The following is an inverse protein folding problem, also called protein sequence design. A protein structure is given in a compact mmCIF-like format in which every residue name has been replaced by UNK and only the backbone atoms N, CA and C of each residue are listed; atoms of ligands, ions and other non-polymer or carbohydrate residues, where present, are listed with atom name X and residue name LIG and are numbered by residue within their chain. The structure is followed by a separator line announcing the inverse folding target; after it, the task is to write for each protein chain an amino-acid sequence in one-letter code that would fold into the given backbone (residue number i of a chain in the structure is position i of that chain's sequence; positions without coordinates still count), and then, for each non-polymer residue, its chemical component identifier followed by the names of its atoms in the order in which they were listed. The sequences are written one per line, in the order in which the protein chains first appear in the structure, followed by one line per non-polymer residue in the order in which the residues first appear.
data_IF_292937242502
#
_entry.id   IF_292937242502
#
_cell.length_a   1.000
_cell.length_b   1.000
_cell.length_c   1.000
_cell.angle_alpha   90.00
_cell.angle_beta   90.00
_cell.angle_gamma   90.00
#
_symmetry.space_group_name_H-M   'P 1'
#
loop_
_entity.id
_entity.type
_entity.pdbx_description
1 polymer ?
#
# COMPACT_ATOMS: atom_id res chain seq x y z
N UNK A 1 18.60 -31.13 -17.62
CA UNK A 1 19.33 -30.83 -16.07
C UNK A 1 19.06 -29.27 -16.11
N UNK A 2 19.74 -28.94 -15.06
CA UNK A 2 20.08 -27.27 -14.49
C UNK A 2 21.33 -27.54 -13.49
N UNK A 3 22.46 -27.20 -14.01
CA UNK A 3 22.95 -26.64 -12.23
C UNK A 3 24.27 -25.37 -12.63
N UNK A 4 23.97 -24.88 -11.22
CA UNK A 4 24.84 -23.74 -10.61
C UNK A 4 25.08 -23.32 -9.34
N UNK A 5 26.14 -22.65 -9.43
CA UNK A 5 26.82 -21.89 -8.39
C UNK A 5 26.10 -20.44 -7.97
N UNK A 6 26.12 -20.24 -6.49
CA UNK A 6 25.90 -18.99 -6.35
C UNK A 6 25.98 -18.68 -5.08
N UNK A 7 26.89 -17.23 -4.48
CA UNK A 7 26.46 -16.48 -2.78
C UNK A 7 25.71 -16.48 -2.76
N UNK A 8 25.12 -17.40 -1.53
CA UNK A 8 24.03 -17.14 -0.26
C UNK A 8 23.20 -16.10 -0.36
N UNK A 9 24.23 -15.70 0.19
CA UNK A 9 23.52 -14.11 1.07
C UNK A 9 22.99 -13.10 -0.12
N UNK A 10 23.63 -13.09 -1.40
CA UNK A 10 23.37 -12.53 -2.62
C UNK A 10 22.07 -13.19 -2.63
N UNK A 11 21.47 -14.43 -2.97
CA UNK A 11 20.60 -15.68 -3.14
C UNK A 11 19.21 -15.35 -2.02
N UNK A 12 19.90 -15.03 -0.89
CA UNK A 12 18.48 -15.23 -0.06
C UNK A 12 18.20 -13.75 -0.13
N UNK A 13 18.73 -12.88 -0.45
CA UNK A 13 18.24 -11.18 -1.05
C UNK A 13 17.43 -11.02 -1.83
N UNK A 14 17.63 -12.23 -2.99
CA UNK A 14 16.49 -12.13 -4.32
C UNK A 14 15.09 -13.41 -3.94
N UNK A 15 15.79 -14.18 -3.01
CA UNK A 15 14.37 -15.17 -2.46
C UNK A 15 13.31 -14.35 -1.75
N UNK A 16 13.55 -13.33 -1.10
CA UNK A 16 13.32 -12.74 -0.04
C UNK A 16 11.96 -11.54 -0.51
N UNK A 17 12.64 -11.53 -1.91
CA UNK A 17 11.82 -10.32 -2.86
C UNK A 17 10.54 -11.33 -3.51
N UNK A 18 11.16 -12.39 -4.30
CA UNK A 18 10.19 -12.76 -4.88
C UNK A 18 9.52 -13.83 -3.86
N UNK A 19 9.58 -13.93 -2.20
CA UNK A 19 8.96 -14.84 -1.59
C UNK A 19 7.72 -13.67 -1.34
N UNK A 20 7.78 -12.40 -0.88
CA UNK A 20 6.65 -11.63 -0.50
C UNK A 20 5.51 -11.99 -1.83
N UNK A 21 5.48 -11.96 -3.02
CA UNK A 21 4.89 -12.15 -4.58
C UNK A 21 3.60 -13.51 -4.16
N UNK A 22 4.56 -14.45 -3.08
CA UNK A 22 4.06 -15.61 -3.13
C UNK A 22 2.83 -15.92 -2.49
N UNK A 23 1.35 -16.17 -2.96
CA UNK A 23 0.22 -16.21 -2.14
C UNK A 23 0.20 -17.14 -0.95
N UNK A 24 -0.13 -17.65 -0.31
CA UNK A 24 -0.12 -19.15 0.83
C UNK A 24 -1.93 -19.55 -0.01
N UNK A 25 -2.62 -18.39 -0.60
CA UNK A 25 -4.18 -19.15 -0.77
C UNK A 25 -3.93 -18.66 -2.53
N UNK A 26 -3.90 -19.74 -3.35
CA UNK A 26 -3.93 -19.53 -4.51
C UNK A 26 -4.85 -21.08 -4.98
N UNK A 27 -5.68 -20.96 -6.57
CA UNK A 27 -6.26 -21.86 -6.89
C UNK A 27 -5.52 -22.70 -7.81
N UNK A 28 -4.41 -22.33 -7.71
CA UNK A 28 -3.35 -22.85 -9.15
C UNK A 28 -1.81 -23.20 -7.74
N UNK A 29 -2.19 -24.75 -7.57
CA UNK A 29 -0.77 -24.85 -6.46
C UNK A 29 0.79 -24.67 -7.11
N UNK A 30 0.82 -24.19 -8.45
CA UNK A 30 2.32 -24.11 -9.15
C UNK A 30 2.62 -22.92 -8.67
N UNK A 31 1.66 -21.67 -8.21
CA UNK A 31 1.80 -20.34 -7.63
C UNK A 31 2.19 -20.30 -5.70
N UNK A 32 2.32 -21.50 -5.70
CA UNK A 32 3.10 -21.58 -4.53
C UNK A 32 5.33 -21.32 -4.38
N UNK A 33 5.22 -21.87 -5.87
CA UNK A 33 6.68 -22.44 -5.80
C UNK A 33 7.02 -20.91 -6.42
N UNK A 34 8.78 -20.91 -6.48
CA UNK A 34 9.70 -19.87 -7.43
C UNK A 34 9.92 -20.68 -8.07
N UNK A 35 9.35 -20.33 -9.77
CA UNK A 35 10.12 -20.30 -10.81
C UNK A 35 11.79 -19.97 -10.84
N UNK A 36 12.98 -20.79 -10.81
CA UNK A 36 14.16 -20.65 -11.47
C UNK A 36 14.36 -21.07 -12.88
N UNK A 37 14.68 -20.21 -13.41
CA UNK A 37 15.46 -19.87 -14.75
C UNK A 37 16.83 -20.20 -14.66
N UNK A 38 17.74 -20.67 -15.23
CA UNK A 38 19.47 -20.49 -15.50
C UNK A 38 19.46 -20.38 -16.62
N UNK A 39 19.83 -19.12 -17.04
CA UNK A 39 20.23 -19.33 -18.68
C UNK A 39 21.73 -18.51 -19.15
N UNK A 40 22.25 -18.07 -18.00
CA UNK A 40 23.95 -17.35 -18.21
C UNK A 40 24.92 -17.27 -16.95
N UNK A 41 26.10 -17.41 -17.72
CA UNK A 41 27.13 -17.98 -16.55
C UNK A 41 27.00 -18.80 -15.53
N UNK A 42 26.82 -20.56 -16.38
CA UNK A 42 26.08 -21.37 -15.69
C UNK A 42 26.95 -22.29 -16.18
N UNK A 43 26.78 -23.72 -14.87
CA UNK A 43 27.34 -25.01 -15.16
C UNK A 43 26.54 -25.73 -16.61
N UNK A 44 24.98 -25.65 -16.05
CA UNK A 44 24.14 -25.87 -17.37
C UNK A 44 22.57 -25.37 -17.60
N UNK A 45 22.15 -24.83 -18.29
CA UNK A 45 21.14 -24.37 -18.44
C UNK A 45 20.09 -25.18 -18.23
N UNK A 46 19.07 -24.35 -17.55
CA UNK A 46 17.60 -25.28 -17.53
C UNK A 46 16.66 -24.35 -16.55
N UNK A 47 15.45 -25.24 -16.43
CA UNK A 47 14.41 -24.16 -15.19
C UNK A 47 13.93 -25.60 -13.82
N UNK A 48 13.43 -25.07 -12.88
CA UNK A 48 12.64 -25.64 -11.96
C UNK A 48 11.72 -25.17 -11.32
N UNK A 49 10.83 -25.51 -10.97
CA UNK A 49 9.71 -24.63 -10.21
C UNK A 49 10.29 -25.85 -8.78
N UNK A 50 10.25 -24.59 -7.31
CA UNK A 50 10.52 -25.59 -6.06
C UNK A 50 9.49 -24.68 -5.28
N UNK A 51 9.22 -25.51 -4.04
CA UNK A 51 8.58 -24.59 -3.18
C UNK A 51 9.16 -23.68 -2.65
N UNK A 52 8.06 -22.65 -2.82
CA UNK A 52 9.06 -21.22 -2.14
C UNK A 52 9.13 -20.74 -0.71
N UNK A 53 8.39 -21.52 -0.15
CA UNK A 53 8.30 -21.28 1.22
C UNK A 53 9.34 -22.03 2.01
N UNK A 54 9.53 -23.45 1.59
CA UNK A 54 10.43 -24.34 2.28
C UNK A 54 11.70 -24.14 1.56
N UNK A 55 11.94 -23.74 0.28
CA UNK A 55 13.22 -23.59 -0.37
C UNK A 55 13.80 -21.89 -0.05
N UNK A 56 13.00 -21.58 0.05
CA UNK A 56 13.78 -20.07 1.35
C UNK A 56 14.07 -20.68 2.14
N UNK A 57 13.19 -21.10 2.85
CA UNK A 57 13.85 -21.22 4.38
C UNK A 57 15.12 -22.57 4.59
N UNK A 58 15.40 -23.10 3.64
CA UNK A 58 16.60 -24.24 4.05
C UNK A 58 17.57 -23.26 3.41
N UNK A 59 17.63 -22.26 2.16
CA UNK A 59 18.55 -21.44 1.56
C UNK A 59 19.27 -20.83 3.11
N UNK A 60 18.21 -20.03 3.63
CA UNK A 60 18.47 -19.39 4.88
C UNK A 60 19.62 -19.98 5.99
N UNK A 61 19.19 -21.05 6.06
CA UNK A 61 19.50 -21.87 6.99
C UNK A 61 20.94 -22.91 6.72
N UNK A 62 21.52 -22.65 5.42
CA UNK A 62 22.85 -23.35 5.02
C UNK A 62 24.25 -22.91 5.38
N UNK A 63 25.17 -23.77 5.94
CA UNK A 63 25.98 -23.11 6.68
C UNK A 63 27.12 -22.35 5.82
N UNK A 64 27.26 -22.39 4.34
CA UNK A 64 28.26 -22.09 3.28
C UNK A 64 28.24 -21.09 2.97
N UNK A 65 28.80 -20.38 2.42
CA UNK A 65 28.83 -18.75 1.83
C UNK A 65 28.26 -19.07 0.06
N UNK A 66 28.37 -20.22 -0.23
CA UNK A 66 27.84 -20.62 -1.53
C UNK A 66 27.02 -22.30 -1.31
N UNK A 67 25.97 -21.73 -2.46
CA UNK A 67 24.94 -22.82 -2.88
C UNK A 67 25.24 -22.94 -3.96
N UNK A 68 24.99 -24.35 -4.23
CA UNK A 68 25.01 -25.46 -5.21
C UNK A 68 23.80 -26.01 -5.58
N UNK A 69 22.93 -25.47 -6.90
CA UNK A 69 21.72 -26.01 -7.08
C UNK A 69 21.94 -26.97 -8.40
N UNK A 70 21.77 -28.57 -8.70
CA UNK A 70 22.02 -29.24 -9.52
C UNK A 70 20.56 -29.75 -9.57
N UNK A 71 19.41 -29.88 -10.91
CA UNK A 71 18.47 -30.57 -10.91
C UNK A 71 18.37 -31.37 -12.17
N UNK A 72 17.48 -32.94 -11.90
CA UNK A 72 17.48 -33.73 -13.37
C UNK A 72 16.65 -33.85 -14.10
N UNK A 73 16.49 -34.62 -14.70
CA UNK A 73 15.09 -33.94 -15.90
C UNK A 73 13.70 -34.69 -14.98
N UNK A 74 13.54 -35.52 -13.92
CA UNK A 74 12.22 -35.33 -13.06
C UNK A 74 12.73 -34.28 -12.23
N UNK A 75 13.20 -33.20 -12.16
CA UNK A 75 12.57 -32.14 -11.33
C UNK A 75 13.43 -32.24 -10.12
N UNK A 76 13.87 -33.48 -9.78
CA UNK A 76 14.45 -33.47 -8.20
C UNK A 76 15.84 -32.39 -8.19
N UNK A 77 15.78 -31.86 -7.42
CA UNK A 77 17.09 -30.47 -7.06
C UNK A 77 17.53 -31.02 -5.92
N UNK A 78 18.79 -31.61 -6.06
CA UNK A 78 19.83 -31.44 -5.05
C UNK A 78 20.40 -30.01 -5.24
N UNK A 79 20.16 -29.58 -3.80
CA UNK A 79 21.18 -28.29 -2.74
C UNK A 79 21.95 -28.69 -2.00
N UNK A 80 23.13 -28.37 -2.39
CA UNK A 80 24.55 -28.62 -1.60
C UNK A 80 25.00 -27.29 -0.87
N UNK A 81 25.30 -27.18 0.05
CA UNK A 81 26.29 -25.99 1.00
C UNK A 81 27.59 -26.21 1.76
N UNK A 82 29.00 -26.42 1.98
CA UNK A 82 29.69 -27.34 3.00
C UNK A 82 29.16 -28.61 3.10
N UNK A 83 28.70 -29.01 3.81
CA UNK A 83 28.18 -30.47 4.50
C UNK A 83 27.00 -30.68 4.50
N UNK A 84 26.13 -30.04 4.20
CA UNK A 84 24.84 -29.67 3.79
C UNK A 84 24.35 -30.29 2.41
N UNK A 85 22.96 -30.99 2.77
CA UNK A 85 22.72 -31.54 1.85
C UNK A 85 21.04 -31.75 1.84
N UNK A 86 20.33 -31.63 0.56
CA UNK A 86 18.92 -31.41 0.54
C UNK A 86 18.42 -31.37 -0.90
N UNK A 87 17.42 -32.58 -1.13
CA UNK A 87 16.80 -33.49 -2.22
C UNK A 87 15.54 -32.80 -1.78
N UNK A 88 14.65 -31.83 -3.04
CA UNK A 88 13.54 -31.12 -2.87
C UNK A 88 13.06 -32.20 -3.93
N UNK A 89 11.72 -32.14 -4.06
CA UNK A 89 10.59 -32.33 -5.64
C UNK A 89 10.33 -31.04 -6.02
N UNK A 90 11.04 -31.01 -7.58
CA UNK A 90 10.28 -29.60 -7.81
C UNK A 90 8.86 -30.05 -8.68
N UNK A 91 8.44 -29.48 -9.57
CA UNK A 91 7.91 -29.01 -10.81
C UNK A 91 8.32 -28.88 -11.98
N UNK A 92 7.47 -29.07 -12.63
CA UNK A 92 7.75 -29.22 -14.45
C UNK A 92 7.27 -27.49 -14.76
N UNK A 93 8.59 -26.76 -14.89
CA UNK A 93 8.24 -25.02 -15.26
C UNK A 93 7.89 -24.86 -16.48
N UNK A 94 7.20 -25.66 -17.07
CA UNK A 94 6.34 -25.96 -18.47
C UNK A 94 4.73 -25.26 -17.96
N UNK A 95 4.01 -26.33 -16.39
CA UNK A 95 2.74 -25.29 -16.09
C UNK A 95 3.19 -24.40 -15.60
N UNK A 96 4.41 -23.43 -15.04
CA UNK A 96 4.15 -22.34 -14.62
C UNK A 96 3.90 -21.22 -15.67
N UNK A 97 2.22 -20.39 -15.17
CA UNK A 97 2.24 -19.54 -16.24
C UNK A 97 3.09 -18.43 -16.67
N UNK A 98 3.32 -18.82 -18.29
CA UNK A 98 3.72 -17.39 -18.25
C UNK A 98 3.48 -16.05 -18.28
N UNK A 99 4.58 -15.20 -18.09
CA UNK A 99 4.48 -13.50 -17.59
C UNK A 99 4.07 -12.94 -18.56
N UNK A 100 2.94 -12.05 -18.86
CA UNK A 100 2.19 -11.86 -20.23
C UNK A 100 2.88 -10.66 -20.75
N UNK A 101 3.30 -10.74 -21.83
CA UNK A 101 4.37 -9.38 -22.28
C UNK A 101 3.17 -7.96 -22.10
N UNK A 102 4.00 -7.29 -21.47
CA UNK A 102 3.17 -6.19 -21.15
C UNK A 102 4.23 -4.94 -22.26
N UNK A 103 3.95 -4.20 -23.29
CA UNK A 103 4.72 -3.18 -24.33
C UNK A 103 5.57 -2.30 -23.38
N UNK A 104 6.32 -1.84 -23.99
CA UNK A 104 7.46 -1.13 -23.04
C UNK A 104 7.43 0.22 -23.92
N UNK A 105 6.55 0.77 -24.69
CA UNK A 105 6.66 1.75 -25.73
C UNK A 105 5.96 2.89 -24.41
N UNK A 106 5.18 2.74 -23.53
CA UNK A 106 4.16 4.05 -22.91
C UNK A 106 4.67 4.13 -21.28
N UNK A 107 5.77 3.90 -20.86
CA UNK A 107 6.11 3.73 -19.33
C UNK A 107 5.96 5.17 -18.50
N UNK A 108 5.31 5.24 -17.61
CA UNK A 108 5.40 6.36 -16.57
C UNK A 108 6.60 6.98 -15.73
N UNK A 109 7.42 6.98 -15.99
CA UNK A 109 7.81 6.70 -14.88
C UNK A 109 8.21 8.24 -13.66
N UNK A 110 8.59 7.48 -12.57
CA UNK A 110 8.21 8.16 -11.16
C UNK A 110 9.43 7.73 -10.39
N UNK A 111 10.18 8.79 -9.30
CA UNK A 111 11.17 8.04 -8.67
C UNK A 111 10.24 7.10 -7.68
N UNK A 112 10.66 6.13 -6.93
CA UNK A 112 10.36 5.43 -6.22
C UNK A 112 10.11 5.73 -4.85
N UNK A 113 10.43 6.79 -3.81
CA UNK A 113 9.96 7.93 -3.10
C UNK A 113 8.41 8.28 -3.28
N UNK A 114 8.36 8.85 -4.77
CA UNK A 114 7.02 9.13 -4.99
C UNK A 114 6.16 8.50 -5.04
N UNK A 115 6.59 7.40 -5.55
CA UNK A 115 5.62 5.60 -5.26
C UNK A 115 5.45 5.75 -4.11
N UNK A 116 6.20 5.43 -3.04
CA UNK A 116 6.28 5.07 -2.05
C UNK A 116 5.07 6.07 -1.34
N UNK A 117 5.23 7.53 -1.18
CA UNK A 117 4.25 8.40 -1.00
C UNK A 117 3.03 8.55 -1.43
N UNK A 118 2.72 8.26 -2.29
CA UNK A 118 1.65 7.93 -3.33
C UNK A 118 0.86 6.54 -2.77
N UNK A 119 1.12 5.68 -2.38
CA UNK A 119 1.20 4.62 -1.72
C UNK A 119 0.69 4.44 -0.23
N UNK A 120 1.68 5.41 0.67
CA UNK A 120 1.38 5.80 2.10
C UNK A 120 -0.14 6.58 1.97
N UNK A 121 -0.53 7.60 1.39
CA UNK A 121 -1.31 8.39 1.11
C UNK A 121 -2.62 8.21 0.90
N UNK A 122 -2.83 6.88 -0.15
CA UNK A 122 -4.03 6.32 -0.49
C UNK A 122 -4.28 5.18 0.30
N UNK A 123 -3.68 4.00 -0.24
CA UNK A 123 -3.44 2.60 0.49
C UNK A 123 -4.25 2.08 1.27
N UNK A 124 -4.37 3.12 2.70
CA UNK A 124 -4.44 2.85 3.79
C UNK A 124 -6.17 2.78 3.76
N UNK A 125 -7.06 3.81 2.75
CA UNK A 125 -8.14 3.74 2.68
C UNK A 125 -9.19 2.79 2.19
N UNK A 126 -8.54 1.92 0.87
CA UNK A 126 -8.89 0.90 0.00
C UNK A 126 -9.77 0.23 1.38
N UNK A 127 -11.21 -0.63 0.59
CA UNK A 127 -12.24 -1.52 1.54
C UNK A 127 -11.07 -2.46 1.90
N UNK A 128 -11.48 -3.54 2.88
CA UNK A 128 -11.19 -4.71 3.63
C UNK A 128 -11.86 -5.56 2.53
N UNK A 129 -13.53 -5.06 2.50
CA UNK A 129 -14.66 -6.05 1.85
C UNK A 129 -14.74 -6.19 0.95
N UNK A 130 -15.01 -7.65 0.09
CA UNK A 130 -14.87 -7.94 -1.38
C UNK A 130 -16.37 -7.91 -1.82
N UNK A 131 -17.28 -7.66 -0.99
CA UNK A 131 -18.20 -7.32 -1.31
C UNK A 131 -18.55 -6.28 -2.52
N UNK A 132 -17.69 -5.25 -2.81
CA UNK A 132 -17.38 -4.19 -3.70
C UNK A 132 -15.55 -4.69 -4.22
N UNK A 133 -15.53 -5.20 -4.89
CA UNK A 133 -14.12 -5.73 -5.29
C UNK A 133 -13.67 -4.28 -6.12
N UNK A 134 -14.07 -3.45 -6.29
CA UNK A 134 -13.40 -2.16 -7.17
C UNK A 134 -12.64 -1.17 -5.66
N UNK A 135 -13.53 -1.34 -4.81
CA UNK A 135 -13.00 -0.28 -3.87
C UNK A 135 -12.10 -1.06 -2.77
N UNK A 136 -11.37 -2.48 -2.97
CA UNK A 136 -10.41 -2.61 -2.31
C UNK A 136 -8.68 -2.75 -3.42
N UNK A 137 -9.08 -1.80 -4.04
CA UNK A 137 -8.02 -0.80 -5.05
C UNK A 137 -7.99 0.41 -4.80
N UNK A 138 -6.61 1.00 -5.42
CA UNK A 138 -6.61 2.49 -5.83
C UNK A 138 -6.86 2.87 -6.81
N UNK A 139 -7.82 3.65 -7.23
CA UNK A 139 -8.30 4.20 -8.92
C UNK A 139 -6.95 5.24 -9.13
N UNK A 140 -6.45 4.68 -10.03
CA UNK A 140 -5.54 5.79 -10.93
C UNK A 140 -6.40 6.64 -12.31
N UNK A 141 -6.16 7.49 -11.82
CA UNK A 141 -7.17 8.41 -12.93
C UNK A 141 -5.56 9.09 -13.77
N UNK A 142 -5.45 8.99 -14.84
CA UNK A 142 -4.45 10.02 -15.68
C UNK A 142 -5.34 10.68 -16.97
N UNK A 143 -5.21 11.93 -16.83
CA UNK A 143 -5.60 13.03 -17.76
C UNK A 143 -5.07 13.85 -17.59
N UNK A 144 -4.72 14.34 -18.91
CA UNK A 144 -4.05 15.41 -18.81
C UNK A 144 -2.91 16.04 -18.19
N UNK A 145 -2.01 14.96 -18.62
CA UNK A 145 -0.86 14.55 -17.36
C UNK A 145 -0.94 14.69 -16.16
N UNK A 146 -1.92 14.94 -15.00
CA UNK A 146 -1.69 14.60 -13.96
C UNK A 146 -2.71 13.12 -13.73
N UNK A 147 -1.83 12.85 -12.39
CA UNK A 147 -2.07 11.72 -12.17
C UNK A 147 -2.81 11.49 -10.84
N UNK A 148 -4.02 11.15 -10.86
CA UNK A 148 -4.77 11.35 -9.61
C UNK A 148 -5.08 9.99 -8.99
N UNK A 149 -4.63 9.51 -8.04
CA UNK A 149 -4.99 8.04 -7.27
C UNK A 149 -6.18 8.55 -5.73
N UNK A 150 -6.98 7.74 -5.92
CA UNK A 150 -8.26 7.59 -5.08
C UNK A 150 -8.41 6.42 -4.37
N UNK A 151 -8.49 6.49 -3.31
CA UNK A 151 -9.21 5.34 -2.66
C UNK A 151 -10.12 5.25 -1.16
N UNK A 152 -11.13 4.92 -1.32
CA UNK A 152 -12.08 4.66 -0.20
C UNK A 152 -12.62 3.45 -0.02
N UNK A 153 -13.16 3.13 1.54
CA UNK A 153 -13.82 2.37 2.21
C UNK A 153 -15.54 2.56 1.80
N UNK A 154 -16.09 3.90 1.52
CA UNK A 154 -17.12 3.81 1.73
C UNK A 154 -17.39 4.94 3.13
N UNK A 155 -16.29 5.10 3.82
CA UNK A 155 -16.45 5.63 5.13
C UNK A 155 -15.57 6.95 5.30
N UNK A 156 -14.50 6.96 4.42
CA UNK A 156 -13.39 7.50 4.05
C UNK A 156 -13.12 7.44 2.78
N UNK A 157 -12.41 9.10 2.15
CA UNK A 157 -11.69 8.84 1.18
C UNK A 157 -10.56 9.56 1.00
N UNK A 158 -8.69 8.81 0.45
CA UNK A 158 -7.53 9.36 0.28
C UNK A 158 -7.88 9.54 -1.28
N UNK A 159 -7.20 11.18 -1.53
CA UNK A 159 -6.90 11.37 -3.08
C UNK A 159 -5.35 12.00 -2.78
N UNK A 160 -4.45 11.96 -3.85
CA UNK A 160 -3.22 12.23 -4.11
C UNK A 160 -3.06 12.48 -5.61
N UNK A 161 -2.70 13.72 -5.73
CA UNK A 161 -3.06 14.49 -7.20
C UNK A 161 -1.56 14.63 -7.45
N UNK A 162 -0.65 14.40 -8.41
CA UNK A 162 0.57 14.32 -9.05
C UNK A 162 0.18 15.15 -10.39
N UNK A 163 1.33 15.82 -10.81
CA UNK A 163 1.97 16.38 -12.11
C UNK A 163 2.60 15.81 -12.76
N UNK A 164 2.16 14.71 -13.91
CA UNK A 164 3.41 14.43 -14.46
C UNK A 164 4.20 15.28 -15.03
N UNK A 165 5.64 14.44 -15.02
CA UNK A 165 6.56 15.72 -16.31
C UNK A 165 6.21 15.38 -17.93
N UNK A 166 6.07 14.20 -18.32
CA UNK A 166 6.03 13.14 -19.24
C UNK A 166 4.39 13.37 -20.11
N UNK A 167 4.45 13.82 -21.12
CA UNK A 167 3.28 13.80 -21.96
C UNK A 167 2.73 11.74 -21.80
N UNK A 168 1.59 11.65 -21.17
CA UNK A 168 0.94 10.18 -20.72
C UNK A 168 -0.24 10.36 -21.54
N UNK A 169 -1.09 9.24 -21.98
CA UNK A 169 -1.82 8.46 -22.55
C UNK A 169 -2.76 8.45 -21.29
N UNK A 170 -4.26 9.13 -21.50
CA UNK A 170 -5.45 9.30 -20.59
C UNK A 170 -5.58 7.57 -20.04
N UNK A 171 -5.45 7.40 -19.03
CA UNK A 171 -5.82 6.07 -18.32
C UNK A 171 -6.48 5.98 -16.84
N UNK A 172 -7.51 4.95 -16.75
CA UNK A 172 -8.25 4.90 -15.85
C UNK A 172 -8.10 3.41 -15.11
N UNK A 173 -7.35 3.15 -13.90
CA UNK A 173 -7.51 1.89 -13.94
C UNK A 173 -7.66 1.46 -12.34
N UNK A 174 -7.68 0.33 -12.09
CA UNK A 174 -7.80 0.19 -10.48
C UNK A 174 -7.09 -1.02 -10.21
N UNK A 175 -5.95 -0.56 -9.44
CA UNK A 175 -4.47 -1.37 -8.99
C UNK A 175 -5.07 -1.63 -7.66
N UNK A 176 -5.07 -3.35 -7.31
CA UNK A 176 -5.21 -3.98 -5.97
C UNK A 176 -4.47 -3.37 -4.75
N UNK A 177 -4.81 -2.84 -3.82
CA UNK A 177 -4.30 -2.53 -2.65
C UNK A 177 -3.13 -3.24 -2.03
N UNK A 178 -3.55 -5.10 -2.19
CA UNK A 178 -2.90 -5.26 -1.75
C UNK A 178 -1.26 -6.15 -2.29
N UNK A 179 -1.54 -5.72 -3.72
CA UNK A 179 -0.55 -5.20 -4.60
C UNK A 179 0.29 -4.18 -4.36
N UNK A 180 0.09 -3.00 -4.86
CA UNK A 180 0.62 -2.05 -3.87
C UNK A 180 1.24 -2.23 -2.22
N UNK A 181 0.58 -2.69 -1.88
CA UNK A 181 1.09 -3.06 -0.29
C UNK A 181 2.54 -3.69 -0.38
N UNK A 182 3.03 -4.96 -0.93
CA UNK A 182 3.92 -5.86 -1.77
C UNK A 182 4.54 -4.92 -2.14
N UNK A 183 4.33 -4.44 -3.43
CA UNK A 183 5.35 -3.39 -4.23
C UNK A 183 6.10 -2.34 -3.13
N UNK A 184 5.39 -1.77 -2.22
CA UNK A 184 6.23 -0.87 -1.31
C UNK A 184 6.93 -1.77 -0.64
N UNK A 185 7.12 -2.98 -0.01
CA UNK A 185 7.62 -3.98 1.06
C UNK A 185 8.75 -4.15 0.25
N UNK A 186 8.70 -4.51 -1.46
CA UNK A 186 10.19 -4.80 -2.22
C UNK A 186 10.85 -3.89 -2.61
N UNK A 187 10.17 -2.37 -2.84
CA UNK A 187 10.77 -0.49 -3.26
C UNK A 187 11.85 -0.46 -2.10
N UNK A 188 13.17 -0.24 -2.70
CA UNK A 188 13.86 0.41 -1.42
C UNK A 188 13.86 1.21 -0.63
N UNK A 189 14.14 2.17 -0.12
CA UNK A 189 14.41 3.63 0.18
C UNK A 189 15.65 3.99 -0.81
N UNK A 190 15.11 4.31 -1.92
CA UNK A 190 16.40 4.61 -2.59
C UNK A 190 15.56 5.59 -3.66
N UNK A 191 16.53 6.82 -4.13
CA UNK A 191 15.86 7.80 -5.39
C UNK A 191 16.12 7.09 -6.80
N UNK A 192 16.06 5.90 -6.94
CA UNK A 192 15.66 5.20 -8.43
C UNK A 192 14.53 5.65 -8.90
N UNK A 193 14.38 5.49 -10.14
CA UNK A 193 13.28 6.03 -10.86
C UNK A 193 12.88 4.24 -10.83
N UNK A 194 11.89 4.30 -11.37
CA UNK A 194 10.63 3.00 -11.21
C UNK A 194 9.45 2.80 -12.61
N UNK A 195 9.68 2.27 -13.47
CA UNK A 195 8.57 2.63 -14.64
C UNK A 195 7.49 1.78 -14.50
N UNK A 196 6.46 2.26 -15.15
CA UNK A 196 5.70 1.79 -14.80
C UNK A 196 4.41 1.62 -16.47
N UNK A 197 3.91 0.12 -16.28
CA UNK A 197 3.46 -0.53 -17.97
C UNK A 197 2.32 -0.44 -17.41
N UNK A 198 1.14 0.23 -18.16
CA UNK A 198 -0.29 -0.41 -18.25
C UNK A 198 -0.44 -1.45 -19.64
N UNK A 199 -1.00 -2.77 -19.29
CA UNK A 199 -1.80 -3.00 -20.45
C UNK A 199 -3.33 -3.52 -19.80
N UNK A 200 -3.89 -3.94 -20.79
CA UNK A 200 -5.50 -4.01 -21.28
C UNK A 200 -5.44 -4.56 -19.68
N UNK A 201 -5.41 -5.59 -18.77
CA UNK A 201 -5.50 -6.02 -18.08
C UNK A 201 -4.56 -5.91 -16.61
N UNK A 202 -3.42 -5.36 -16.66
CA UNK A 202 -2.41 -5.42 -16.02
C UNK A 202 -1.36 -4.36 -15.90
N UNK A 203 -0.78 -4.21 -14.95
CA UNK A 203 0.34 -3.46 -14.73
C UNK A 203 1.53 -4.01 -14.68
N UNK A 204 2.75 -3.43 -14.86
CA UNK A 204 4.47 -3.71 -14.55
C UNK A 204 4.67 -2.28 -14.18
N UNK A 205 5.61 -2.91 -13.21
CA UNK A 205 6.35 -1.82 -11.95
C UNK A 205 7.69 -2.30 -12.15
N UNK A 206 8.67 -1.97 -12.94
CA UNK A 206 9.80 -1.94 -13.13
C UNK A 206 10.91 -1.07 -12.53
N UNK A 207 11.76 -1.54 -11.64
CA UNK A 207 12.86 -1.17 -10.83
C UNK A 207 13.71 -1.61 -10.68
N UNK A 208 15.19 -1.23 -11.16
CA UNK A 208 16.53 -2.23 -11.27
C UNK A 208 16.06 -3.45 -11.56
N UNK A 209 16.74 -4.45 -11.35
CA UNK A 209 16.19 -5.94 -12.20
C UNK A 209 14.72 -6.17 -11.22
N UNK A 210 13.81 -6.34 -10.60
CA UNK A 210 12.66 -6.27 -10.21
C UNK A 210 11.71 -6.10 -11.46
N UNK A 211 10.68 -7.00 -11.70
CA UNK A 211 9.68 -6.61 -12.54
C UNK A 211 8.27 -7.18 -11.61
N UNK A 212 7.76 -6.23 -11.25
CA UNK A 212 6.41 -6.51 -10.31
C UNK A 212 5.58 -5.98 -11.53
N UNK A 213 4.42 -7.42 -11.31
CA UNK A 213 2.94 -7.43 -12.31
C UNK A 213 2.46 -7.73 -11.53
N UNK A 214 0.71 -7.00 -11.33
CA UNK A 214 -0.13 -7.19 -10.88
C UNK A 214 -1.42 -7.09 -12.64
N UNK A 215 -2.52 -8.46 -11.75
CA UNK A 215 -3.46 -7.71 -12.65
C UNK A 215 -4.27 -6.30 -11.51
N UNK A 216 -4.71 -6.07 -13.06
CA UNK A 216 -5.85 -4.58 -12.43
C UNK A 216 -7.20 -5.33 -11.70
N UNK A 217 -8.19 -4.45 -11.12
CA UNK A 217 -9.43 -4.84 -10.68
C UNK A 217 -10.42 -4.82 -12.15
N UNK A 218 -11.17 -5.42 -12.69
CA UNK A 218 -12.38 -5.17 -13.41
C UNK A 218 -13.31 -4.37 -12.60
N UNK A 219 -13.89 -3.81 -13.47
CA UNK A 219 -15.18 -2.53 -12.86
C UNK A 219 -15.27 -0.91 -13.31
N UNK A 220 -15.88 -0.12 -12.97
CA UNK A 220 -16.05 0.89 -12.86
C UNK A 220 -15.60 1.90 -11.03
N UNK A 221 -14.63 2.41 -10.98
CA UNK A 221 -14.49 3.06 -9.57
C UNK A 221 -15.75 3.93 -9.34
N UNK A 222 -16.55 4.17 -8.33
CA UNK A 222 -17.15 5.24 -7.89
C UNK A 222 -16.86 6.62 -8.27
N UNK A 223 -17.34 7.66 -8.67
CA UNK A 223 -17.37 8.94 -9.51
C UNK A 223 -17.40 9.46 -7.63
N UNK A 224 -16.03 10.37 -7.16
CA UNK A 224 -15.69 10.95 -6.29
C UNK A 224 -15.90 12.43 -5.96
N UNK A 225 -15.60 12.95 -7.10
CA UNK A 225 -15.74 14.49 -7.13
C UNK A 225 -16.22 15.34 -6.37
N UNK A 226 -17.64 14.32 -6.72
CA UNK A 226 -19.16 15.54 -5.82
C UNK A 226 -19.19 15.50 -4.51
N UNK A 227 -18.04 14.37 -3.82
CA UNK A 227 -18.02 13.95 -2.41
C UNK A 227 -17.24 15.45 -1.95
N UNK A 228 -16.39 15.85 -2.32
CA UNK A 228 -15.97 17.46 -1.80
C UNK A 228 -16.91 18.37 -2.09
N UNK A 229 -16.87 19.18 -0.80
CA UNK A 229 -17.83 20.33 -0.72
C UNK A 229 -17.08 21.69 -1.15
N UNK A 230 -18.09 22.67 -1.65
CA UNK A 230 -16.97 23.61 -1.53
C UNK A 230 -16.69 25.17 -1.02
N UNK A 231 -17.72 24.86 0.39
CA UNK A 231 -17.80 26.19 1.44
C UNK A 231 -17.86 25.45 2.88
N UNK A 232 -16.70 25.68 3.51
CA UNK A 232 -16.58 25.12 4.66
C UNK A 232 -17.03 25.75 5.71
N UNK A 233 -17.45 25.37 6.82
CA UNK A 233 -18.13 26.46 7.83
C UNK A 233 -16.95 26.72 9.04
N UNK A 234 -16.04 26.08 9.06
CA UNK A 234 -14.97 25.97 9.98
C UNK A 234 -13.58 25.56 9.67
N UNK A 235 -12.74 26.25 9.56
CA UNK A 235 -11.53 25.30 9.50
C UNK A 235 -10.23 25.72 10.42
N UNK A 236 -9.40 24.78 10.52
CA UNK A 236 -8.49 24.70 11.65
C UNK A 236 -7.55 24.19 11.17
N UNK A 237 -6.40 25.01 11.52
CA UNK A 237 -5.30 24.99 11.36
C UNK A 237 -4.12 24.26 13.03
N UNK A 238 -3.90 23.17 12.64
CA UNK A 238 -3.29 22.42 13.92
C UNK A 238 -2.21 21.68 13.70
N UNK A 239 -0.85 21.52 14.49
CA UNK A 239 0.40 20.90 14.65
C UNK A 239 -0.05 19.13 14.36
N UNK A 240 0.25 18.42 13.84
CA UNK A 240 -0.23 17.33 12.95
C UNK A 240 0.28 16.48 14.34
N UNK A 241 1.53 16.09 14.56
CA UNK A 241 1.98 15.70 15.87
C UNK A 241 1.31 15.70 16.79
N UNK A 242 1.06 16.77 17.00
CA UNK A 242 0.30 16.57 18.39
C UNK A 242 -1.13 16.77 18.24
N UNK A 243 -1.75 17.18 17.35
CA UNK A 243 -3.24 16.30 17.38
C UNK A 243 -3.52 14.74 16.71
N UNK A 244 -2.36 14.26 16.57
CA UNK A 244 -2.39 12.82 16.17
C UNK A 244 -1.94 12.00 17.78
N UNK A 245 -0.60 12.74 18.42
CA UNK A 245 -0.93 12.12 20.02
C UNK A 245 -2.04 12.30 20.63
N UNK A 246 -2.51 13.49 20.52
CA UNK A 246 -4.28 13.58 21.74
C UNK A 246 -5.29 12.30 21.27
N UNK A 247 -5.22 12.10 19.87
CA UNK A 247 -6.30 11.68 19.29
C UNK A 247 -6.12 9.91 19.82
N UNK A 248 -4.44 9.63 19.51
CA UNK A 248 -4.24 8.20 20.06
C UNK A 248 -4.67 8.04 21.25
N UNK A 249 -4.27 9.01 22.51
CA UNK A 249 -4.49 8.98 24.20
C UNK A 249 -6.14 9.25 24.13
N UNK A 250 -6.60 10.00 23.54
CA UNK A 250 -8.05 9.63 23.40
C UNK A 250 -8.68 8.41 23.28
N UNK A 251 -8.76 7.76 22.00
CA UNK A 251 -9.09 6.50 21.27
C UNK A 251 -8.49 5.26 22.40
N UNK A 252 -7.82 5.23 23.86
CA UNK A 252 -7.85 4.28 24.28
C UNK A 252 -9.06 4.00 25.15
N UNK A 253 -9.84 4.74 25.33
CA UNK A 253 -10.92 4.46 26.17
C UNK A 253 -12.26 4.13 24.70
N UNK A 254 -12.09 4.99 23.59
CA UNK A 254 -12.96 4.39 22.39
C UNK A 254 -13.05 3.07 22.17
N UNK A 255 -11.78 2.25 21.84
CA UNK A 255 -11.15 1.37 21.35
C UNK A 255 -12.07 0.28 22.27
N UNK A 256 -12.23 0.67 23.50
CA UNK A 256 -12.28 -0.56 24.50
C UNK A 256 -13.81 -0.50 24.70
N UNK A 257 -14.89 0.59 24.44
CA UNK A 257 -16.04 0.78 23.51
C UNK A 257 -16.43 0.17 22.94
N UNK A 258 -15.29 -0.21 22.14
CA UNK A 258 -16.09 -0.95 20.66
C UNK A 258 -16.48 -0.34 19.53
N UNK A 259 -16.55 1.20 19.89
CA UNK A 259 -17.03 1.96 18.62
C UNK A 259 -15.82 3.00 17.75
N UNK A 260 -14.78 2.74 18.33
CA UNK A 260 -13.43 4.03 17.97
C UNK A 260 -13.96 5.54 18.20
N UNK A 261 -14.96 5.69 18.83
CA UNK A 261 -15.76 6.92 18.70
C UNK A 261 -14.65 8.14 19.57
N UNK A 262 -14.64 9.35 18.88
CA UNK A 262 -14.14 10.44 19.45
C UNK A 262 -14.83 11.74 19.06
N UNK A 263 -15.39 12.37 20.20
CA UNK A 263 -15.78 13.78 19.89
C UNK A 263 -15.27 15.06 20.04
N UNK A 264 -15.29 15.83 18.87
CA UNK A 264 -14.22 16.83 18.79
C UNK A 264 -15.25 18.03 19.31
N UNK A 265 -14.95 18.64 19.97
CA UNK A 265 -15.64 20.31 19.85
C UNK A 265 -14.39 21.20 20.04
N UNK A 266 -14.99 22.55 18.69
CA UNK A 266 -13.95 23.38 18.63
C UNK A 266 -14.17 24.65 19.56
N UNK A 267 -13.03 25.57 20.12
CA UNK A 267 -13.49 26.42 21.16
C UNK A 267 -12.99 27.66 19.90
N UNK A 268 -12.41 28.97 21.03
CA UNK A 268 -11.96 29.92 19.85
C UNK A 268 -10.17 30.12 19.51
N UNK A 269 -9.47 28.94 20.41
CA UNK A 269 -8.11 28.75 20.17
C UNK A 269 -7.80 27.26 20.69
N UNK A 270 -9.03 26.56 21.44
CA UNK A 270 -8.77 25.18 21.70
C UNK A 270 -9.86 24.10 20.90
N UNK A 271 -9.06 23.12 20.69
CA UNK A 271 -9.85 21.75 20.31
C UNK A 271 -9.95 20.99 21.43
N UNK A 272 -10.97 20.66 21.84
CA UNK A 272 -11.17 19.47 22.96
C UNK A 272 -11.78 18.37 22.04
N UNK A 273 -11.12 17.35 22.57
CA UNK A 273 -11.20 15.48 22.40
C UNK A 273 -11.75 15.11 23.55
N UNK A 274 -13.18 14.31 23.37
CA UNK A 274 -13.29 13.50 24.39
C UNK A 274 -13.65 12.28 23.64
N UNK A 275 -13.66 11.20 24.41
CA UNK A 275 -14.15 9.46 24.58
C UNK A 275 -14.97 9.47 25.76
N UNK A 276 -15.70 8.13 25.63
CA UNK A 276 -16.59 7.92 26.79
C UNK A 276 -16.36 6.41 26.74
N UNK A 277 -15.78 5.80 28.06
CA UNK A 277 -16.70 3.86 28.19
C UNK A 277 -17.32 3.97 29.49
N UNK A 278 -18.59 3.34 29.12
CA UNK A 278 -19.37 3.23 30.50
C UNK A 278 -18.71 2.18 31.49
N UNK A 279 -17.82 1.39 31.19
CA UNK A 279 -16.92 0.44 31.98
C UNK A 279 -16.10 0.94 32.76
N UNK A 280 -14.81 2.11 32.07
CA UNK A 280 -13.80 2.19 32.50
C UNK A 280 -13.60 3.92 32.91
N UNK A 281 -14.55 4.65 32.14
CA UNK A 281 -14.35 6.19 32.64
C UNK A 281 -14.84 7.16 31.08
N UNK A 282 -14.02 8.29 31.51
CA UNK A 282 -14.01 9.22 30.33
C UNK A 282 -12.59 9.84 30.11
N UNK A 283 -11.90 10.59 29.32
CA UNK A 283 -11.20 10.93 28.79
C UNK A 283 -11.37 12.74 27.95
N UNK A 284 -10.51 13.56 28.22
CA UNK A 284 -10.68 14.65 27.83
C UNK A 284 -9.07 15.17 27.62
N UNK A 285 -8.83 15.50 26.23
CA UNK A 285 -7.81 15.95 25.73
C UNK A 285 -8.36 17.64 25.23
N UNK A 286 -7.15 18.38 25.73
CA UNK A 286 -7.26 19.31 25.16
C UNK A 286 -5.40 19.72 24.09
N UNK A 287 -6.02 20.36 22.70
CA UNK A 287 -5.18 20.47 22.07
C UNK A 287 -4.90 21.93 21.44
N UNK A 288 -3.65 22.87 21.03
CA UNK A 288 -3.76 23.77 20.66
C UNK A 288 -4.28 24.11 19.19
N UNK A 289 -4.90 25.12 18.82
CA UNK A 289 -5.36 25.40 17.37
C UNK A 289 -4.06 26.57 17.10
N UNK A 290 -3.57 26.71 15.38
CA UNK A 290 -2.34 27.48 15.39
C UNK A 290 -3.40 28.63 14.73
N UNK A 291 -4.56 28.34 14.32
CA UNK A 291 -5.50 29.07 13.33
C UNK A 291 -7.36 28.17 13.64
N UNK A 292 -7.67 29.49 13.96
CA UNK A 292 -9.09 29.33 14.04
C UNK A 292 -10.52 30.11 13.48
N UNK A 293 -10.73 28.84 12.08
CA UNK A 293 -12.00 30.26 11.28
C UNK A 293 -13.08 30.13 11.59
N UNK A 294 -14.35 30.97 12.00
CA UNK A 294 -15.38 30.28 11.99
C UNK A 294 -16.09 30.23 13.19
N UNK A 295 -17.16 29.31 13.56
CA UNK A 295 -18.16 29.55 15.37
C UNK A 295 -17.66 28.32 16.16
N UNK A 296 -18.28 27.44 16.61
CA UNK A 296 -18.33 26.55 17.27
C UNK A 296 -18.56 25.38 16.63
N UNK A 297 -18.05 23.85 16.50
CA UNK A 297 -18.86 22.61 16.33
C UNK A 297 -18.16 21.97 17.36
N UNK A 298 -18.96 20.40 17.50
CA UNK A 298 -19.30 19.66 18.02
C UNK A 298 -19.52 18.30 16.55
N UNK A 299 -18.36 17.43 16.62
CA UNK A 299 -18.67 16.34 15.54
C UNK A 299 -17.91 15.11 16.54
N UNK A 300 -18.86 14.04 15.62
CA UNK A 300 -17.79 13.12 16.08
C UNK A 300 -17.43 12.03 15.07
N UNK A 301 -16.31 11.19 15.16
CA UNK A 301 -15.36 10.44 14.02
C UNK A 301 -14.61 9.12 14.53
N UNK A 302 -14.76 8.33 13.39
CA UNK A 302 -13.56 7.45 13.59
C UNK A 302 -12.63 7.51 14.41
N UNK A 303 -12.24 7.58 15.24
CA UNK A 303 -10.10 7.61 15.49
C UNK A 303 -9.60 7.16 14.84
N UNK A 304 -9.37 5.75 14.35
CA UNK A 304 -8.52 4.97 13.60
C UNK A 304 -8.62 5.86 12.37
N UNK A 305 -9.88 6.00 11.44
CA UNK A 305 -9.42 6.82 10.55
C UNK A 305 -8.74 8.07 10.28
N UNK A 306 -9.23 8.65 11.69
CA UNK A 306 -8.56 10.10 11.43
C UNK A 306 -7.15 9.98 11.88
N UNK A 307 -6.72 8.95 12.85
CA UNK A 307 -4.97 8.86 12.97
C UNK A 307 -4.41 8.12 11.48
N UNK A 308 -5.03 7.48 10.63
CA UNK A 308 -4.64 7.08 9.36
C UNK A 308 -4.18 8.03 8.48
N UNK A 309 -5.17 9.33 8.35
CA UNK A 309 -4.98 10.16 7.69
C UNK A 309 -4.17 10.64 8.03
N UNK A 310 -4.04 11.15 9.17
CA UNK A 310 -3.12 11.90 10.01
C UNK A 310 -1.37 11.66 9.61
N UNK A 311 -1.01 10.20 9.80
CA UNK A 311 -0.62 9.91 9.47
C UNK A 311 0.01 9.84 7.62
N UNK A 312 -0.88 9.78 6.67
CA UNK A 312 -0.97 10.10 5.32
C UNK A 312 0.04 11.78 5.43
N UNK A 313 -0.39 12.37 5.92
CA UNK A 313 0.44 13.97 5.54
C UNK A 313 1.91 13.76 6.35
N UNK A 314 1.89 14.14 5.18
CA UNK A 314 3.74 14.41 5.33
C UNK A 314 3.72 15.91 5.56
N UNK A 315 3.82 16.45 6.58
CA UNK A 315 3.38 17.99 7.02
C UNK A 315 3.67 18.11 8.30
N UNK A 316 4.24 19.16 9.30
CA UNK A 316 4.12 19.25 10.82
C UNK A 316 3.14 20.06 10.86
N UNK A 317 2.03 20.77 9.52
CA UNK A 317 1.06 21.63 10.49
C UNK A 317 -0.14 20.74 8.92
N UNK A 318 -1.46 20.20 9.90
CA UNK A 318 -2.38 19.76 9.40
C UNK A 318 -3.61 21.10 9.07
N UNK A 319 -4.27 21.20 7.98
CA UNK A 319 -5.81 22.50 7.72
C UNK A 319 -6.66 20.88 7.98
N UNK A 320 -8.02 21.33 8.38
CA UNK A 320 -8.97 20.13 8.55
C UNK A 320 -10.30 21.29 8.55
N UNK A 321 -10.91 21.00 7.66
CA UNK A 321 -12.07 21.82 7.09
C UNK A 321 -13.51 21.17 7.23
N UNK A 322 -14.15 21.88 7.84
CA UNK A 322 -15.38 21.10 8.39
C UNK A 322 -16.44 21.81 7.84
N UNK A 323 -17.68 21.10 7.28
CA UNK A 323 -18.52 21.73 6.59
C UNK A 323 -20.06 21.50 6.85
N UNK A 324 -19.95 21.32 8.70
CA UNK A 324 -21.01 21.39 9.43
C UNK A 324 -21.51 19.72 10.19
N UNK A 325 -21.78 19.70 11.00
CA UNK A 325 -21.74 18.71 12.05
C UNK A 325 -22.13 17.35 11.46
N UNK A 326 -22.72 16.95 10.56
CA UNK A 326 -22.83 15.72 9.94
C UNK A 326 -22.60 16.13 8.38
N UNK A 327 -21.92 16.44 8.14
CA UNK A 327 -21.41 16.21 6.70
C UNK A 327 -19.96 16.27 6.48
N UNK A 328 -19.28 15.07 5.43
CA UNK A 328 -17.99 15.08 5.67
C UNK A 328 -17.14 16.17 6.18
N UNK A 329 -15.58 15.73 6.42
CA UNK A 329 -15.09 16.83 6.98
C UNK A 329 -13.72 16.48 6.10
N UNK A 330 -12.98 17.00 5.66
CA UNK A 330 -11.41 17.26 4.88
C UNK A 330 -10.54 17.60 5.61
N UNK A 331 -9.17 16.48 5.86
CA UNK A 331 -7.54 17.21 6.18
C UNK A 331 -7.42 16.98 4.97
N UNK A 332 -5.86 18.25 4.67
CA UNK A 332 -4.78 18.60 4.29
C UNK A 332 -3.19 19.28 4.37
N UNK A 333 -2.75 18.80 4.26
CA UNK A 333 -1.39 19.84 4.53
C UNK A 333 -1.60 21.23 4.53
N UNK A 334 -1.08 21.94 5.25
CA UNK A 334 -1.03 23.51 4.90
C UNK A 334 -0.99 23.65 3.65
N UNK A 335 -1.55 24.66 2.95
CA UNK A 335 -1.18 25.07 1.72
C UNK A 335 -0.70 23.81 0.76
N UNK A 336 -1.02 22.90 0.72
CA UNK A 336 -1.15 21.97 -0.40
C UNK A 336 -2.16 21.39 -0.33
N UNK A 337 -2.83 21.44 -1.88
CA UNK A 337 -3.92 20.58 -2.09
C UNK A 337 -3.78 19.41 -2.73
N UNK A 338 -2.50 18.79 -2.91
CA UNK A 338 -2.21 17.62 -3.81
C UNK A 338 -2.70 16.37 -3.00
N UNK A 339 -2.90 16.13 -1.76
CA UNK A 339 -2.87 15.05 -0.37
C UNK A 339 -4.61 15.97 -0.07
N UNK A 340 -5.40 14.65 -0.42
CA UNK A 340 -6.82 15.02 0.39
C UNK A 340 -7.14 13.81 0.90
N UNK A 341 -7.63 14.06 2.61
CA UNK A 341 -8.36 13.11 3.46
C UNK A 341 -9.64 13.75 3.41
N UNK A 342 -11.01 12.57 3.29
CA UNK A 342 -11.95 12.94 3.83
C UNK A 342 -12.52 11.91 4.54
N UNK A 343 -13.36 12.44 5.63
CA UNK A 343 -13.87 11.39 6.61
C UNK A 343 -15.14 11.58 6.92
N UNK A 344 -16.22 10.79 6.63
CA UNK A 344 -17.30 10.90 7.47
C UNK A 344 -17.45 11.36 8.98
N UNK A 345 -18.08 11.71 9.52
CA UNK A 345 -18.31 11.77 10.73
C UNK A 345 -19.72 10.70 11.36
N UNK A 346 -19.30 10.52 12.45
CA UNK A 346 -20.33 9.31 12.79
C UNK A 346 -21.65 10.33 14.08
N UNK A 347 -22.46 9.46 13.64
CA UNK A 347 -24.22 10.06 14.31
C UNK A 347 -23.92 9.44 15.74
N UNK A 348 -23.94 10.23 17.28
CA UNK A 348 -24.07 9.98 18.42
C UNK A 348 -25.18 10.72 18.66
N UNK A 349 -26.19 10.24 19.27
CA UNK A 349 -27.43 10.48 20.11
C UNK A 349 -27.12 10.50 21.71
#
# INVERSE_FOLDING_TARGET
MMEFTIKRDYFINQLNDTLKAISPRTTLPILTGIKIDAKVEITETGSVVLPGRFFVDIIKKLPGKEVKLSTNEQFQTLITSGHSEFNLSGLDPDQYPLLPEVSRDDAIQLSVKVLKNIIAQTNFAVSTSETRPVLTGVNWLIQDNELICTATDSHRLAVRKLQLEDESENKNVIIPGKALSELNKIMSDSDEDIDIFFASNQVLFRVGNINFISRLLEGHYPDTTRLFPENYEIKLGINNGDFYHAIDRASLLAREGGNNVIKLSTGNELVELSSTSPEIGTVKEEVNANDVEGGNLKISFNSKYMMDALKAIDNDEVEVEFFGTMKPFILKPKDDDSVTQLILPIRTY
#
